data_IF_246709575349
#
_entry.id   IF_246709575349
#
_cell.length_a   1.000
_cell.length_b   1.000
_cell.length_c   1.000
_cell.angle_alpha   90.00
_cell.angle_beta   90.00
_cell.angle_gamma   90.00
#
_symmetry.space_group_name_H-M   'P 1'
#
loop_
_entity.id
_entity.type
_entity.pdbx_description
1 polymer ?
#
# COMPACT_ATOMS: atom_id res chain seq x y z
N UNK A 1 13.50 -31.53 -2.89
CA UNK A 1 14.25 -32.06 -4.23
C UNK A 1 15.42 -30.56 -4.41
N UNK A 2 16.95 -31.44 -4.77
CA UNK A 2 17.88 -29.95 -5.15
C UNK A 2 17.37 -29.59 -6.27
N UNK A 3 17.25 -28.48 -6.53
CA UNK A 3 16.23 -27.89 -7.89
C UNK A 3 16.80 -27.91 -9.28
N UNK A 4 18.23 -27.95 -8.51
CA UNK A 4 19.63 -27.05 -9.57
C UNK A 4 19.46 -25.39 -9.59
N UNK A 5 18.27 -24.89 -9.09
CA UNK A 5 18.25 -23.37 -8.54
C UNK A 5 18.83 -22.86 -6.77
N UNK A 6 19.59 -22.32 -7.27
CA UNK A 6 20.36 -21.66 -5.94
C UNK A 6 19.75 -21.25 -4.90
N UNK A 7 19.91 -20.85 -3.46
CA UNK A 7 18.87 -20.30 -2.43
C UNK A 7 18.61 -19.12 -2.75
N UNK A 8 19.37 -17.88 -3.16
CA UNK A 8 19.13 -16.73 -3.25
C UNK A 8 17.70 -16.83 -4.27
N UNK A 9 18.35 -17.26 -5.67
CA UNK A 9 17.11 -17.07 -6.30
C UNK A 9 15.66 -17.82 -5.88
N UNK A 10 16.03 -19.18 -5.70
CA UNK A 10 14.70 -19.24 -4.69
C UNK A 10 13.67 -18.76 -3.99
N UNK A 11 14.60 -17.63 -3.04
CA UNK A 11 13.84 -16.90 -2.19
C UNK A 11 13.53 -15.53 -2.98
N UNK A 12 14.26 -15.60 -3.79
CA UNK A 12 13.63 -14.07 -4.37
C UNK A 12 12.20 -14.70 -5.04
N UNK A 13 12.51 -15.59 -5.51
CA UNK A 13 11.06 -16.19 -6.57
C UNK A 13 9.79 -16.02 -5.27
N UNK A 14 10.28 -17.18 -4.01
CA UNK A 14 9.20 -16.93 -2.79
C UNK A 14 8.62 -15.19 -2.73
N UNK A 15 9.32 -14.47 -2.86
CA UNK A 15 8.59 -12.83 -2.36
C UNK A 15 8.15 -12.57 -3.30
N UNK A 16 8.95 -13.03 -5.13
CA UNK A 16 7.93 -12.17 -6.06
C UNK A 16 6.20 -12.93 -6.02
N UNK A 17 6.50 -14.17 -5.81
CA UNK A 17 4.78 -15.13 -5.42
C UNK A 17 4.47 -14.17 -4.66
N UNK A 18 4.81 -13.97 -3.52
CA UNK A 18 3.82 -13.28 -2.50
C UNK A 18 3.26 -12.25 -2.59
N UNK A 19 4.24 -11.09 -3.44
CA UNK A 19 3.70 -10.02 -3.84
C UNK A 19 3.26 -9.51 -4.57
N UNK A 20 2.97 -10.52 -5.93
CA UNK A 20 2.40 -10.52 -7.10
C UNK A 20 1.29 -11.78 -6.82
N UNK A 21 0.82 -12.49 -5.70
CA UNK A 21 0.06 -13.56 -6.21
C UNK A 21 -1.87 -12.59 -6.58
N UNK A 22 -2.31 -13.44 -6.93
CA UNK A 22 -2.61 -14.64 -8.15
C UNK A 22 -1.22 -13.62 -9.06
N UNK A 23 -0.48 -14.66 -9.93
CA UNK A 23 0.42 -14.14 -10.79
C UNK A 23 0.03 -15.64 -12.06
N UNK A 24 0.09 -15.12 -13.50
CA UNK A 24 0.23 -15.91 -14.78
C UNK A 24 1.70 -15.83 -14.94
N UNK A 25 2.09 -17.30 -15.30
CA UNK A 25 3.17 -17.83 -15.73
C UNK A 25 4.00 -16.87 -16.33
N UNK A 26 3.50 -16.09 -17.45
CA UNK A 26 4.30 -15.62 -18.40
C UNK A 26 4.60 -14.62 -17.63
N UNK A 27 4.13 -13.71 -17.37
CA UNK A 27 4.64 -12.54 -16.21
C UNK A 27 5.69 -12.85 -15.64
N UNK A 28 5.07 -14.09 -14.79
CA UNK A 28 6.57 -14.63 -13.73
C UNK A 28 7.78 -15.05 -14.36
N UNK A 29 7.65 -15.67 -15.35
CA UNK A 29 8.66 -15.88 -16.05
C UNK A 29 9.35 -14.69 -16.50
N UNK A 30 8.45 -13.92 -17.68
CA UNK A 30 9.38 -12.83 -18.16
C UNK A 30 10.09 -11.84 -17.11
N UNK A 31 9.83 -11.87 -16.06
CA UNK A 31 10.86 -11.34 -14.59
C UNK A 31 11.72 -12.08 -14.39
N UNK A 32 11.39 -12.98 -13.65
CA UNK A 32 12.65 -14.21 -13.27
C UNK A 32 14.17 -14.18 -15.07
N UNK A 33 13.29 -14.17 -15.91
CA UNK A 33 14.77 -14.86 -16.79
C UNK A 33 15.41 -13.36 -16.93
N UNK A 34 14.72 -12.13 -16.91
CA UNK A 34 15.06 -10.71 -16.41
C UNK A 34 16.37 -10.37 -15.63
N UNK A 35 15.57 -11.16 -13.65
CA UNK A 35 15.99 -10.59 -12.68
C UNK A 35 17.55 -11.56 -12.80
N UNK A 36 17.41 -13.09 -12.98
CA UNK A 36 18.41 -13.92 -13.21
C UNK A 36 19.90 -13.68 -14.04
N UNK A 37 19.29 -12.88 -14.78
CA UNK A 37 20.53 -12.18 -15.94
C UNK A 37 20.88 -10.72 -15.69
N UNK A 38 20.00 -10.15 -14.84
CA UNK A 38 20.57 -8.94 -14.44
C UNK A 38 21.55 -9.47 -13.06
N UNK A 39 21.21 -10.07 -11.99
CA UNK A 39 21.89 -10.65 -11.05
C UNK A 39 23.81 -11.33 -11.79
N UNK A 40 24.08 -11.88 -12.95
CA UNK A 40 25.19 -12.48 -13.60
C UNK A 40 25.58 -13.23 -12.79
N UNK A 41 25.08 -14.26 -11.83
CA UNK A 41 25.72 -15.28 -11.21
C UNK A 41 25.77 -16.53 -11.74
N UNK A 42 25.04 -16.55 -12.73
CA UNK A 42 24.57 -18.05 -13.19
C UNK A 42 24.10 -17.68 -14.36
N UNK A 43 23.55 -16.69 -15.27
CA UNK A 43 23.51 -16.37 -16.86
C UNK A 43 23.46 -15.23 -16.55
N UNK A 44 23.58 -14.38 -17.43
CA UNK A 44 23.74 -13.31 -18.29
C UNK A 44 23.12 -12.91 -19.38
N UNK A 45 23.12 -11.54 -20.01
CA UNK A 45 22.38 -11.04 -21.41
C UNK A 45 23.07 -11.53 -22.51
N UNK A 46 24.71 -11.21 -22.21
CA UNK A 46 25.40 -11.62 -23.80
C UNK A 46 26.15 -13.45 -23.77
N UNK A 47 26.35 -13.77 -22.81
CA UNK A 47 26.64 -15.26 -22.28
C UNK A 47 25.30 -15.97 -21.24
N UNK A 48 24.80 -16.59 -22.26
CA UNK A 48 23.33 -16.96 -21.06
C UNK A 48 24.00 -18.76 -21.25
N UNK A 49 22.96 -18.75 -19.56
CA UNK A 49 22.97 -20.41 -19.61
C UNK A 49 21.47 -20.71 -19.35
N UNK A 50 20.84 -21.32 -20.67
CA UNK A 50 19.72 -21.33 -21.24
C UNK A 50 19.19 -22.62 -20.45
N UNK A 51 19.75 -23.48 -19.79
CA UNK A 51 19.30 -24.51 -18.98
C UNK A 51 19.58 -24.30 -17.36
N UNK A 52 20.30 -23.45 -16.91
CA UNK A 52 19.55 -22.43 -15.71
C UNK A 52 18.77 -21.93 -15.44
N UNK A 53 18.37 -21.24 -16.81
CA UNK A 53 17.05 -20.54 -16.96
C UNK A 53 16.11 -21.26 -16.88
N UNK A 54 16.06 -22.52 -17.49
CA UNK A 54 15.02 -23.16 -17.54
C UNK A 54 14.80 -24.31 -16.47
N UNK A 55 15.64 -24.27 -15.35
CA UNK A 55 15.58 -25.08 -14.40
C UNK A 55 14.94 -23.48 -13.36
N UNK A 56 14.86 -22.92 -13.38
CA UNK A 56 14.22 -20.86 -12.90
C UNK A 56 12.64 -20.86 -13.39
N UNK A 57 12.65 -21.66 -14.64
CA UNK A 57 11.42 -21.52 -15.16
C UNK A 57 9.91 -22.53 -14.57
N UNK A 58 10.87 -23.61 -14.27
CA UNK A 58 10.65 -24.73 -14.36
C UNK A 58 10.16 -24.90 -12.50
N UNK A 59 10.93 -24.59 -11.78
CA UNK A 59 10.34 -24.07 -10.47
C UNK A 59 9.52 -23.29 -10.05
N UNK A 60 9.49 -22.37 -10.81
CA UNK A 60 8.39 -21.05 -10.61
C UNK A 60 7.23 -21.87 -11.10
N UNK A 61 6.84 -22.35 -11.97
CA UNK A 61 5.30 -23.36 -12.95
C UNK A 61 5.13 -24.35 -11.83
N UNK A 62 6.06 -24.94 -10.83
CA UNK A 62 5.41 -25.74 -10.23
C UNK A 62 4.92 -25.34 -8.70
N UNK A 63 5.54 -24.27 -8.80
CA UNK A 63 4.65 -23.55 -7.22
C UNK A 63 3.52 -22.78 -8.25
N UNK A 64 3.37 -22.36 -9.57
CA UNK A 64 1.62 -21.81 -9.70
C UNK A 64 0.50 -23.06 -9.74
N UNK A 65 1.36 -24.19 -10.27
CA UNK A 65 0.80 -25.15 -11.37
C UNK A 65 0.29 -26.10 -9.91
N UNK A 66 1.16 -26.72 -9.29
CA UNK A 66 0.83 -27.52 -7.91
C UNK A 66 -0.06 -27.23 -6.95
N UNK A 67 -1.19 -28.01 -7.19
CA UNK A 67 -2.24 -27.13 -6.49
C UNK A 67 -2.34 -27.30 -4.41
N UNK A 68 -1.18 -27.85 -4.09
CA UNK A 68 -0.43 -28.29 -2.61
C UNK A 68 0.40 -26.67 -2.21
N UNK A 69 1.10 -25.76 -2.98
CA UNK A 69 2.13 -25.39 -3.21
C UNK A 69 1.23 -24.33 -3.55
N UNK A 70 0.49 -24.14 -4.31
CA UNK A 70 -0.64 -22.71 -5.03
C UNK A 70 -1.59 -22.70 -3.85
N UNK A 71 -2.52 -23.58 -3.46
CA UNK A 71 -3.26 -22.92 -1.93
C UNK A 71 -2.47 -22.43 -0.44
N UNK A 72 -1.13 -23.52 -0.39
CA UNK A 72 -0.51 -22.50 0.94
C UNK A 72 -0.29 -21.41 0.88
N UNK A 73 -0.15 -20.89 -0.60
CA UNK A 73 0.60 -19.44 -0.73
C UNK A 73 -0.79 -18.60 -0.90
N UNK A 74 -1.90 -18.90 -1.70
CA UNK A 74 -3.20 -18.32 -1.45
C UNK A 74 -3.70 -17.98 0.13
N UNK A 75 -3.91 -19.41 0.85
CA UNK A 75 -4.37 -18.97 2.34
C UNK A 75 -3.14 -17.99 2.69
N UNK A 76 -1.91 -18.30 2.71
CA UNK A 76 -1.42 -17.50 3.40
C UNK A 76 -0.91 -15.49 3.31
N UNK A 77 -1.20 -15.59 2.00
CA UNK A 77 -1.56 -14.25 1.24
C UNK A 77 -2.92 -13.72 2.06
N UNK A 78 -3.85 -14.24 1.82
CA UNK A 78 -5.31 -14.30 2.43
C UNK A 78 -5.17 -14.05 4.00
N UNK A 79 -4.17 -14.39 4.94
CA UNK A 79 -3.78 -14.31 6.32
C UNK A 79 -3.12 -13.06 6.29
N UNK A 80 -2.59 -12.40 5.69
CA UNK A 80 -1.78 -11.19 5.01
C UNK A 80 -2.69 -9.95 4.62
N UNK A 81 -3.92 -10.27 4.45
CA UNK A 81 -4.83 -9.37 3.76
C UNK A 81 -5.28 -8.08 4.58
N UNK A 82 -5.12 -8.02 6.09
CA UNK A 82 -5.44 -6.93 6.64
C UNK A 82 -4.05 -6.18 6.60
N UNK A 83 -2.45 -6.68 6.73
CA UNK A 83 -1.44 -6.04 7.01
C UNK A 83 -1.16 -4.96 6.00
N UNK A 84 -1.75 -6.22 4.50
CA UNK A 84 -1.40 -5.85 3.26
C UNK A 84 -2.39 -4.27 2.76
N UNK A 85 -3.20 -4.10 3.02
CA UNK A 85 -4.23 -3.25 3.35
C UNK A 85 -4.04 -2.32 4.37
N UNK A 86 -3.32 -2.68 5.51
CA UNK A 86 -3.23 -0.94 5.80
C UNK A 86 -2.11 -0.62 5.31
N UNK A 87 -0.66 -1.47 5.07
CA UNK A 87 0.42 -0.76 4.94
C UNK A 87 0.30 0.06 3.44
N UNK A 88 -1.11 -0.67 2.60
CA UNK A 88 -1.04 -0.60 1.31
C UNK A 88 -1.77 1.40 1.73
N UNK A 89 -2.37 1.62 2.31
CA UNK A 89 -2.90 2.74 2.26
C UNK A 89 -2.52 3.92 3.46
N UNK A 90 -1.55 2.71 4.23
CA UNK A 90 -0.79 4.47 4.94
C UNK A 90 0.36 4.44 4.53
N UNK A 91 0.98 3.92 3.50
CA UNK A 91 1.97 4.49 2.29
C UNK A 91 1.49 5.00 1.65
N UNK A 92 0.47 5.04 1.06
CA UNK A 92 -0.27 6.07 0.05
C UNK A 92 -0.72 7.03 0.79
N UNK A 93 -1.59 7.34 1.74
CA UNK A 93 -1.35 8.39 2.47
C UNK A 93 -0.69 9.13 3.03
N UNK A 94 0.83 8.94 3.27
CA UNK A 94 1.70 9.42 4.20
C UNK A 94 2.14 9.93 2.16
N UNK A 95 2.67 9.52 1.30
CA UNK A 95 3.29 9.42 0.06
C UNK A 95 2.45 10.93 -0.45
N UNK A 96 0.95 10.99 -0.31
CA UNK A 96 0.33 11.93 -1.05
C UNK A 96 0.71 13.31 -0.01
N UNK A 97 0.67 13.33 1.45
CA UNK A 97 0.29 14.18 2.21
C UNK A 97 1.38 14.67 3.02
N UNK A 98 2.98 14.21 2.61
CA UNK A 98 4.08 14.66 2.85
C UNK A 98 4.39 16.57 2.70
N UNK A 99 5.55 16.96 2.94
CA UNK A 99 5.87 17.83 2.35
C UNK A 99 6.49 17.61 0.57
N UNK A 100 6.31 18.21 -0.24
CA UNK A 100 6.26 18.11 -1.63
C UNK A 100 5.05 18.11 -2.12
N UNK A 101 5.61 17.50 -3.84
CA UNK A 101 4.89 17.35 -4.37
C UNK A 101 4.19 15.69 -5.22
N UNK A 102 3.31 14.93 -4.84
CA UNK A 102 3.08 13.83 -4.73
C UNK A 102 2.91 13.45 -6.14
N UNK A 103 3.60 12.30 -6.45
CA UNK A 103 2.93 11.96 -7.57
C UNK A 103 2.31 10.47 -8.10
N UNK A 104 1.78 10.14 -9.03
CA UNK A 104 1.00 8.81 -8.92
C UNK A 104 0.90 8.79 -10.09
N UNK A 105 1.95 7.69 -10.16
CA UNK A 105 2.49 6.86 -12.15
C UNK A 105 0.95 5.74 -12.26
N UNK A 106 0.67 6.25 -13.45
CA UNK A 106 -0.40 5.75 -14.13
C UNK A 106 -1.11 4.31 -13.60
N UNK A 107 -2.61 4.55 -12.88
CA UNK A 107 -2.83 3.16 -12.73
C UNK A 107 -2.88 2.88 -11.17
N UNK A 108 -2.29 3.29 -10.21
CA UNK A 108 -1.77 3.23 -9.17
C UNK A 108 -2.06 4.05 -7.77
N UNK A 109 -3.46 5.11 -8.33
CA UNK A 109 -4.50 5.45 -7.64
C UNK A 109 -5.47 4.18 -7.00
N UNK A 110 -5.31 2.84 -7.45
CA UNK A 110 -5.56 1.26 -7.07
C UNK A 110 -4.73 0.73 -6.90
N UNK A 111 -4.65 -0.79 -6.41
CA UNK A 111 -3.33 -1.99 -6.27
C UNK A 111 -3.57 -1.99 -7.49
N UNK A 112 -1.89 -2.03 -7.86
CA UNK A 112 -1.04 -2.33 -9.32
C UNK A 112 0.16 -3.38 -8.43
N UNK A 113 0.18 -4.78 -8.69
CA UNK A 113 1.27 -5.38 -8.58
C UNK A 113 2.28 -5.34 -10.10
N UNK A 114 2.68 -4.33 -10.22
CA UNK A 114 3.84 -3.97 -11.48
C UNK A 114 5.00 -4.78 -11.02
N UNK A 115 5.53 -5.63 -11.81
CA UNK A 115 7.46 -5.98 -11.77
C UNK A 115 7.47 -4.97 -12.60
N UNK A 116 9.07 -5.31 -12.47
CA UNK A 116 9.67 -4.52 -13.25
C UNK A 116 9.65 -4.36 -15.03
N UNK A 117 10.10 -3.69 -15.81
CA UNK A 117 10.14 -3.33 -17.07
C UNK A 117 10.12 -4.46 -18.08
N UNK A 118 8.85 -4.90 -18.57
CA UNK A 118 8.20 -4.30 -19.22
C UNK A 118 6.52 -4.05 -18.47
N UNK A 119 6.49 -5.19 -17.71
CA UNK A 119 5.56 -5.69 -16.78
C UNK A 119 4.80 -3.93 -16.17
N UNK A 120 5.36 -3.28 -15.88
CA UNK A 120 5.10 -1.76 -15.23
C UNK A 120 4.33 -0.84 -16.08
N UNK A 121 4.56 -0.93 -17.81
CA UNK A 121 4.09 -0.37 -18.75
C UNK A 121 3.13 -0.23 -19.51
N UNK A 122 2.10 -2.12 -19.12
CA UNK A 122 1.03 -2.85 -18.84
C UNK A 122 0.21 -1.38 -19.32
N UNK A 123 -1.18 -1.59 -20.49
CA UNK A 123 -2.04 -0.42 -20.16
C UNK A 123 -2.99 -0.12 -19.31
N UNK A 124 -3.40 0.89 -19.12
CA UNK A 124 -4.47 0.73 -17.78
C UNK A 124 -5.74 1.07 -18.29
N UNK A 125 -6.42 -0.05 -17.67
CA UNK A 125 -8.42 0.49 -17.73
C UNK A 125 -8.77 2.05 -16.89
N UNK A 126 -8.80 2.60 -17.05
CA UNK A 126 -9.02 3.99 -16.90
C UNK A 126 -10.94 4.01 -16.92
N UNK A 127 -11.56 3.27 -17.89
CA UNK A 127 -13.16 2.76 -18.10
C UNK A 127 -13.35 2.70 -16.60
N UNK A 128 -12.60 1.58 -16.00
CA UNK A 128 -13.26 0.72 -14.55
C UNK A 128 -12.74 1.95 -13.60
N UNK A 129 -11.85 2.29 -13.55
CA UNK A 129 -11.61 3.46 -12.34
C UNK A 129 -12.29 4.42 -12.15
N UNK A 130 -12.72 5.12 -13.40
CA UNK A 130 -13.44 6.30 -13.52
C UNK A 130 -14.80 5.34 -12.94
N UNK A 131 -15.47 4.34 -13.35
CA UNK A 131 -16.66 3.74 -12.70
C UNK A 131 -16.74 3.60 -11.34
N UNK A 132 -15.57 2.72 -10.72
CA UNK A 132 -14.95 2.89 -9.62
C UNK A 132 -15.47 4.10 -8.46
N UNK A 133 -14.68 5.52 -9.43
CA UNK A 133 -14.58 6.64 -8.78
C UNK A 133 -15.86 7.03 -8.34
N UNK A 134 -16.85 7.26 -9.63
CA UNK A 134 -18.19 7.60 -9.86
C UNK A 134 -18.75 7.06 -8.22
N UNK A 135 -19.14 5.67 -8.67
CA UNK A 135 -19.38 4.87 -7.34
C UNK A 135 -19.30 5.42 -6.02
N UNK A 136 -18.13 5.50 -5.47
CA UNK A 136 -17.07 5.49 -4.31
C UNK A 136 -17.93 7.45 -4.13
N UNK A 137 -17.75 8.14 -4.95
CA UNK A 137 -18.51 9.64 -4.70
C UNK A 137 -20.28 9.57 -4.71
N UNK A 138 -20.42 8.80 -4.86
CA UNK A 138 -21.98 8.57 -4.87
C UNK A 138 -22.50 8.43 -3.26
N UNK A 139 -21.60 8.25 -2.32
CA UNK A 139 -21.89 7.47 -1.17
C UNK A 139 -21.90 5.12 -1.14
N UNK A 140 -21.44 5.22 -2.35
CA UNK A 140 -21.76 3.86 -2.13
C UNK A 140 -20.07 3.16 -1.32
N UNK A 141 -20.65 1.59 -0.83
CA UNK A 141 -19.67 1.28 0.20
C UNK A 141 -18.46 0.86 -0.60
N UNK A 142 -16.77 0.89 -0.05
CA UNK A 142 -16.11 0.02 -0.44
C UNK A 142 -15.78 -0.96 -0.12
N UNK A 143 -15.53 -1.64 -1.62
CA UNK A 143 -15.82 -3.22 -1.45
C UNK A 143 -14.51 -4.07 -1.41
N UNK A 144 -13.47 -3.35 -1.40
CA UNK A 144 -12.15 -4.23 -1.62
C UNK A 144 -10.60 -3.26 -1.47
N UNK A 145 -9.94 -3.57 -1.31
CA UNK A 145 -8.54 -2.80 -1.35
C UNK A 145 -8.53 -1.63 -2.44
N UNK A 146 -8.76 -1.80 -3.83
CA UNK A 146 -8.75 -0.90 -4.66
C UNK A 146 -9.78 0.12 -4.34
N UNK A 147 -10.93 -0.06 -3.96
CA UNK A 147 -11.35 0.72 -3.63
C UNK A 147 -10.86 1.75 -2.58
N UNK A 148 -10.89 1.10 -1.66
CA UNK A 148 -10.07 1.60 -0.31
C UNK A 148 -8.61 2.39 -0.80
N UNK A 149 -7.77 1.93 -1.71
CA UNK A 149 -6.86 2.75 -2.10
C UNK A 149 -7.14 4.32 -2.85
N UNK A 150 -8.23 3.62 -3.85
CA UNK A 150 -8.82 4.65 -4.74
C UNK A 150 -9.12 5.94 -3.94
N UNK A 151 -10.18 5.39 -2.72
CA UNK A 151 -10.81 6.52 -1.67
C UNK A 151 -9.43 7.36 -1.01
N UNK A 152 -8.75 6.65 -0.22
CA UNK A 152 -7.95 7.69 0.17
C UNK A 152 -7.04 8.46 -1.45
N UNK A 153 -6.60 7.98 -2.17
CA UNK A 153 -6.04 8.60 -3.23
C UNK A 153 -6.89 9.95 -3.50
N UNK A 154 -8.17 9.78 -4.01
CA UNK A 154 -9.22 10.93 -4.09
C UNK A 154 -9.21 11.62 -3.26
N UNK A 155 -9.11 11.49 -1.90
CA UNK A 155 -9.65 12.18 -0.94
C UNK A 155 -8.54 13.11 -0.75
N UNK A 156 -7.68 12.42 -0.19
CA UNK A 156 -6.08 13.31 -0.44
C UNK A 156 -5.74 14.14 -1.06
N UNK A 157 -5.81 13.75 -2.39
CA UNK A 157 -5.57 14.91 -3.55
C UNK A 157 -6.53 15.51 -3.74
N UNK A 158 -8.01 15.90 -3.78
CA UNK A 158 -9.04 16.73 -3.81
C UNK A 158 -8.71 17.79 -2.20
N UNK A 159 -8.54 17.73 -1.37
CA UNK A 159 -8.18 17.98 -0.22
C UNK A 159 -7.01 19.05 -0.19
N UNK A 160 -5.60 18.74 -0.85
CA UNK A 160 -4.68 19.11 -1.25
C UNK A 160 -5.11 20.06 -2.21
N UNK A 161 -5.55 19.88 -3.17
CA UNK A 161 -6.20 20.75 -4.45
C UNK A 161 -7.18 22.29 -3.57
N UNK A 162 -7.85 21.86 -2.47
CA UNK A 162 -8.85 22.46 -1.92
C UNK A 162 -8.63 23.60 -0.73
N UNK A 163 -7.13 22.92 0.10
CA UNK A 163 -6.55 23.39 1.17
C UNK A 163 -4.73 24.19 0.62
N UNK A 164 -4.86 25.36 -0.43
CA UNK A 164 -3.32 25.70 -0.48
C UNK A 164 -2.47 26.02 0.23
N UNK A 165 -3.55 26.51 1.29
CA UNK A 165 -2.27 26.93 2.65
C UNK A 165 -1.56 25.80 3.27
N UNK A 166 -1.57 24.14 2.70
CA UNK A 166 -1.78 23.55 3.64
C UNK A 166 -0.22 22.70 2.71
N UNK A 167 -0.36 23.55 1.64
CA UNK A 167 0.87 23.14 0.46
C UNK A 167 1.73 24.37 0.50
N UNK A 168 2.65 24.00 -0.01
CA UNK A 168 3.75 25.29 -0.73
C UNK A 168 4.79 25.27 0.55
N UNK A 169 5.38 26.62 0.44
CA UNK A 169 6.95 26.90 0.89
C UNK A 169 6.52 27.67 2.05
N UNK A 170 5.40 27.95 2.42
CA UNK A 170 4.70 28.46 3.92
C UNK A 170 3.87 27.35 4.65
N UNK A 171 4.32 26.25 4.20
CA UNK A 171 3.21 25.29 4.51
C UNK A 171 4.08 24.64 6.01
N UNK A 172 3.84 24.53 7.35
CA UNK A 172 4.26 23.69 8.09
C UNK A 172 4.53 22.16 8.71
N UNK A 173 5.46 21.18 9.15
CA UNK A 173 5.25 19.96 9.25
C UNK A 173 5.14 19.66 10.52
N UNK A 174 4.57 19.13 11.62
CA UNK A 174 5.22 19.03 12.99
C UNK A 174 4.38 17.45 13.26
N UNK A 175 5.37 16.68 13.87
CA UNK A 175 4.85 14.91 14.44
C UNK A 175 4.09 15.41 15.34
N UNK A 176 2.79 14.53 15.30
CA UNK A 176 1.81 14.46 16.15
C UNK A 176 2.01 13.15 17.28
N UNK A 177 2.29 13.91 18.64
CA UNK A 177 2.51 12.69 19.76
C UNK A 177 1.34 11.18 19.84
N UNK A 178 2.31 10.82 19.95
CA UNK A 178 1.36 9.29 20.13
C UNK A 178 1.80 8.23 21.23
N UNK A 179 0.81 7.51 22.26
CA UNK A 179 1.07 6.67 23.27
C UNK A 179 1.90 5.45 22.32
N UNK A 180 1.53 4.94 21.26
CA UNK A 180 1.79 3.74 20.21
C UNK A 180 2.96 4.22 19.33
N UNK A 181 3.45 3.27 19.43
CA UNK A 181 4.68 3.47 18.11
C UNK A 181 4.49 2.67 17.09
N UNK A 182 2.86 1.89 16.98
CA UNK A 182 2.25 1.64 15.63
C UNK A 182 1.37 2.67 15.31
N UNK A 183 1.38 4.02 15.41
CA UNK A 183 1.13 5.22 14.62
C UNK A 183 2.06 5.97 14.31
N UNK A 184 2.15 6.41 12.83
CA UNK A 184 2.79 7.76 12.59
C UNK A 184 1.95 8.57 12.14
N UNK A 185 2.03 9.47 12.70
CA UNK A 185 0.81 10.74 12.68
C UNK A 185 1.97 12.38 12.95
N UNK A 186 1.38 13.15 12.18
CA UNK A 186 1.62 14.49 11.43
C UNK A 186 0.67 15.11 11.47
N UNK A 187 1.06 16.84 12.28
CA UNK A 187 -0.10 17.88 11.13
C UNK A 187 0.55 18.52 10.11
N UNK A 188 -0.19 19.50 8.83
CA UNK A 188 0.51 20.20 7.62
C UNK A 188 -0.28 21.50 8.28
N UNK A 189 0.47 22.74 8.49
CA UNK A 189 -0.03 24.23 8.77
C UNK A 189 -1.10 23.86 9.91
N UNK A 190 -0.73 22.86 10.65
CA UNK A 190 -1.75 23.26 11.95
C UNK A 190 -3.45 23.04 11.63
N UNK A 191 -3.65 22.60 10.51
CA UNK A 191 -5.12 22.52 10.00
C UNK A 191 -5.62 21.06 9.13
N UNK A 192 -4.22 20.37 8.72
CA UNK A 192 -4.80 18.56 8.76
C UNK A 192 -3.85 17.72 9.03
N UNK A 193 -4.55 17.06 10.01
CA UNK A 193 -3.67 16.16 11.02
C UNK A 193 -3.39 14.60 9.90
N UNK A 194 -2.66 13.96 9.94
CA UNK A 194 -2.17 12.31 9.22
C UNK A 194 -1.73 11.28 9.67
N UNK A 195 -2.72 10.36 10.08
CA UNK A 195 -2.39 9.82 10.87
C UNK A 195 -2.39 8.04 10.03
N UNK A 196 -1.34 7.33 10.08
CA UNK A 196 -1.39 6.00 9.63
C UNK A 196 -0.66 5.19 10.48
N UNK A 197 -1.53 3.58 10.23
CA UNK A 197 -0.92 2.81 10.86
C UNK A 197 0.57 2.18 10.08
N UNK A 198 1.36 1.55 11.21
CA UNK A 198 2.68 1.23 10.84
C UNK A 198 2.98 -0.26 11.62
N UNK A 199 3.70 -1.73 10.68
CA UNK A 199 3.77 -2.46 11.12
C UNK A 199 2.51 -3.53 11.94
N UNK A 200 1.59 -3.46 10.83
CA UNK A 200 0.33 -4.04 11.39
C UNK A 200 0.10 -5.10 11.72
N UNK A 201 0.97 -6.02 11.63
CA UNK A 201 1.36 -7.34 11.80
C UNK A 201 1.36 -7.53 13.98
N UNK A 202 2.41 -6.50 14.23
CA UNK A 202 2.75 -6.29 15.54
C UNK A 202 1.48 -5.43 16.22
N UNK A 203 1.26 -4.53 15.33
CA UNK A 203 -0.04 -4.16 16.23
C UNK A 203 -1.52 -4.82 16.32
N UNK A 204 -1.59 -5.90 15.47
CA UNK A 204 -2.64 -6.71 15.13
C UNK A 204 -2.72 -7.64 16.70
N UNK A 205 -1.60 -7.85 17.37
CA UNK A 205 -0.91 -8.40 18.62
C UNK A 205 -1.15 -7.81 19.97
N UNK A 206 -1.05 -6.64 19.87
CA UNK A 206 -1.34 -5.42 20.55
C UNK A 206 -2.72 -4.51 20.83
N UNK A 207 -3.46 -4.43 19.41
CA UNK A 207 -4.46 -4.10 19.24
C UNK A 207 -4.58 -2.41 20.14
N UNK A 208 -5.34 -1.76 19.96
CA UNK A 208 -5.25 -0.15 20.14
C UNK A 208 -5.55 -0.26 21.60
N UNK A 209 -6.23 -0.69 22.45
CA UNK A 209 -7.45 -0.43 23.36
C UNK A 209 -6.49 0.59 24.64
N UNK A 210 -5.53 1.11 24.34
CA UNK A 210 -4.89 2.38 25.49
C UNK A 210 -3.92 3.15 24.85
N UNK A 211 -4.08 2.69 23.12
CA UNK A 211 -3.41 3.80 22.32
C UNK A 211 -4.25 4.82 21.79
N UNK A 212 -3.08 5.95 22.13
CA UNK A 212 -4.27 7.51 21.43
C UNK A 212 -2.82 8.52 20.90
N UNK A 213 -3.74 9.48 20.20
CA UNK A 213 -2.80 10.52 19.79
C UNK A 213 -3.41 12.13 20.19
N UNK A 214 -2.22 12.86 20.55
CA UNK A 214 -2.64 14.35 20.75
C UNK A 214 -3.13 15.08 19.81
N UNK A 215 -4.30 15.17 19.65
CA UNK A 215 -5.07 16.30 19.07
C UNK A 215 -5.00 17.07 19.17
N UNK A 216 -4.45 18.77 18.48
CA UNK A 216 -4.68 19.97 19.38
C UNK A 216 -6.49 20.18 19.60
N UNK A 217 -6.49 21.60 20.16
CA UNK A 217 -7.69 21.80 20.37
C UNK A 217 -8.40 22.05 19.80
N UNK A 218 -9.38 22.31 18.95
CA UNK A 218 -10.55 22.58 17.85
C UNK A 218 -11.13 20.80 17.23
N UNK A 219 -12.63 21.34 16.85
CA UNK A 219 -12.97 20.64 15.72
C UNK A 219 -12.09 19.65 14.83
N UNK A 220 -12.36 18.07 14.62
CA UNK A 220 -11.65 18.14 13.50
C UNK A 220 -13.00 17.13 12.45
N UNK A 221 -12.53 17.01 11.18
CA UNK A 221 -13.31 16.27 10.65
C UNK A 221 -12.51 15.05 9.89
N UNK A 222 -13.07 14.18 9.97
CA UNK A 222 -11.91 13.04 8.79
C UNK A 222 -12.77 12.72 7.93
N UNK A 223 -11.96 13.12 6.57
CA UNK A 223 -12.33 13.72 5.19
C UNK A 223 -12.93 11.92 4.80
N UNK A 224 -12.02 10.81 5.34
CA UNK A 224 -12.12 9.73 5.11
C UNK A 224 -13.55 8.90 5.48
N UNK A 225 -13.90 9.50 6.80
CA UNK A 225 -15.03 8.33 7.62
C UNK A 225 -16.32 9.70 7.48
N UNK A 226 -16.20 10.64 7.39
CA UNK A 226 -17.00 11.80 7.82
C UNK A 226 -17.27 11.99 9.68
N UNK A 227 -16.38 11.19 10.01
CA UNK A 227 -16.27 11.77 11.74
C UNK A 227 -15.32 12.64 12.39
N UNK A 228 -17.04 12.92 13.21
CA UNK A 228 -16.02 13.93 13.56
C UNK A 228 -15.03 13.32 15.01
N UNK A 229 -14.43 14.47 15.19
CA UNK A 229 -13.69 14.19 16.55
C UNK A 229 -12.91 15.25 17.27
N UNK A 230 -12.94 15.53 18.71
CA UNK A 230 -12.99 16.63 19.17
C UNK A 230 -11.00 16.51 19.41
N UNK A 231 -10.43 17.72 19.42
CA UNK A 231 -9.76 18.00 19.76
C UNK A 231 -9.27 18.55 20.97
N UNK A 232 -8.01 19.01 21.34
CA UNK A 232 -7.51 19.27 22.81
C UNK A 232 -6.75 18.40 24.01
N UNK A 233 -6.80 16.98 23.60
CA UNK A 233 -6.45 16.09 24.07
C UNK A 233 -6.05 14.45 23.61
N UNK A 234 -5.82 13.84 24.18
CA UNK A 234 -5.36 12.17 24.01
C UNK A 234 -6.95 11.66 23.13
N UNK A 235 -6.90 11.41 21.58
CA UNK A 235 -8.01 10.93 20.89
C UNK A 235 -7.69 9.07 20.97
N UNK A 236 -8.41 8.08 21.39
CA UNK A 236 -8.47 7.15 20.98
C UNK A 236 -8.00 6.26 19.30
N UNK A 237 -7.38 5.60 19.29
CA UNK A 237 -6.88 4.72 18.30
C UNK A 237 -7.98 4.21 17.63
N UNK A 238 -8.01 3.68 18.80
CA UNK A 238 -9.72 2.57 18.55
C UNK A 238 -10.56 3.00 17.52
N UNK A 239 -11.11 4.27 17.94
CA UNK A 239 -11.75 5.40 17.74
C UNK A 239 -11.57 5.89 16.13
N UNK A 240 -10.05 6.34 16.15
CA UNK A 240 -9.51 6.73 14.88
C UNK A 240 -9.41 5.95 13.58
N UNK A 241 -8.80 4.59 13.86
CA UNK A 241 -8.89 3.37 13.10
C UNK A 241 -9.96 1.90 12.94
N UNK A 242 -10.95 2.93 12.88
CA UNK A 242 -12.09 1.74 13.09
C UNK A 242 -12.39 1.05 11.75
N UNK A 243 -12.70 2.24 10.84
CA UNK A 243 -12.84 1.86 9.19
C UNK A 243 -12.08 1.63 8.14
N UNK A 244 -10.44 2.27 8.73
CA UNK A 244 -9.89 2.46 7.85
C UNK A 244 -8.62 2.35 9.01
N UNK A 245 -7.48 1.92 8.47
CA UNK A 245 -6.53 2.12 9.48
C UNK A 245 -5.38 3.57 9.37
N UNK A 246 -5.77 4.04 8.66
CA UNK A 246 -5.68 5.51 8.62
C UNK A 246 -6.67 6.42 8.88
N UNK A 247 -6.36 7.49 9.04
CA UNK A 247 -7.19 9.03 8.77
C UNK A 247 -7.00 10.03 8.67
N UNK A 248 -7.39 10.78 8.27
CA UNK A 248 -7.08 12.07 7.15
C UNK A 248 -7.70 13.57 8.11
N UNK A 249 -7.58 13.83 8.76
CA UNK A 249 -9.00 14.97 9.56
C UNK A 249 -8.29 16.77 9.36
N UNK A 250 -9.21 17.14 8.95
CA UNK A 250 -9.43 18.60 8.98
C UNK A 250 -9.63 19.20 9.87
N UNK A 251 -9.33 20.44 10.42
CA UNK A 251 -9.83 21.03 11.30
C UNK A 251 -10.72 22.03 10.29
N UNK A 252 -11.79 22.25 11.51
CA UNK A 252 -13.28 22.87 10.69
C UNK A 252 -12.64 24.48 10.94
N UNK A 253 -13.21 25.18 10.72
CA UNK A 253 -12.87 26.94 10.80
C UNK A 253 -14.13 27.03 11.19
N UNK A 254 -13.79 27.95 12.63
CA UNK A 254 -14.29 28.80 13.64
C UNK A 254 -15.39 29.60 13.06
#
# INVERSE_FOLDING_TARGET
>A
VEVGVDEPTAYLLMQTLVGTWPIDGDRLYGYLDKAVREAKQHTSWTDGDPAYEQRVRDLATRCVTDDEIAGRLEAWVAELEPAIRAVTVSAKLLQLMLPGVPDVYQGCETVERFLVDPDNRRPVDYADRRRRLERLDSGAARRDLDDDKLWVTSRALRLRRGEPATVGASATYRPLPTTSRHVLGFLRSEQVAVLATRWPLRQARSGWAHASVSLPDGAWSDVLTERQVSGGGAVACGDLFTDLPVALLVREAE
#
